data_IF_586680265501
#
_entry.id   IF_586680265501
#
_cell.length_a   1.000
_cell.length_b   1.000
_cell.length_c   1.000
_cell.angle_alpha   90.00
_cell.angle_beta   90.00
_cell.angle_gamma   90.00
#
_symmetry.space_group_name_H-M   'P 1'
#
loop_
_entity.id
_entity.type
_entity.pdbx_description
1 polymer ?
#
# COMPACT_ATOMS: atom_id res chain seq x y z
N UNK A 1 5.59 -14.89 -9.56
CA UNK A 1 6.95 -13.82 -9.76
C UNK A 1 6.56 -12.58 -9.34
N UNK A 2 4.87 -11.63 -9.93
CA UNK A 2 5.01 -10.28 -9.62
C UNK A 2 4.26 -10.53 -8.27
N UNK A 3 3.19 -11.35 -8.20
CA UNK A 3 2.78 -11.66 -6.55
C UNK A 3 4.16 -11.64 -5.64
N UNK A 4 5.13 -12.28 -5.38
CA UNK A 4 5.93 -12.72 -4.69
C UNK A 4 6.61 -11.05 -3.95
N UNK A 5 6.64 -10.59 -5.58
CA UNK A 5 7.42 -9.19 -5.96
C UNK A 5 6.73 -8.11 -4.61
N UNK A 6 5.25 -8.48 -5.24
CA UNK A 6 4.79 -7.25 -4.55
C UNK A 6 4.15 -7.56 -2.51
N UNK A 7 4.74 -9.20 -2.39
CA UNK A 7 4.53 -9.60 -0.95
C UNK A 7 5.82 -9.01 -0.11
N UNK A 8 7.12 -9.42 -1.07
CA UNK A 8 8.20 -9.03 -0.56
C UNK A 8 8.55 -7.66 -0.19
N UNK A 9 7.99 -6.92 -1.16
CA UNK A 9 7.92 -5.20 -0.86
C UNK A 9 7.10 -4.72 0.30
N UNK A 10 5.84 -5.37 0.84
CA UNK A 10 5.47 -4.85 1.99
C UNK A 10 5.68 -5.38 2.63
N UNK A 11 6.19 -6.77 2.99
CA UNK A 11 7.08 -7.06 4.22
C UNK A 11 8.57 -6.33 4.56
N UNK A 12 9.10 -5.95 3.33
CA UNK A 12 10.09 -4.89 3.69
C UNK A 12 10.04 -3.58 4.22
N UNK A 13 8.04 -2.97 4.04
CA UNK A 13 7.70 -1.91 4.30
C UNK A 13 6.92 -2.36 5.97
N UNK A 14 7.59 -3.46 6.59
CA UNK A 14 7.48 -4.16 7.76
C UNK A 14 5.53 -3.83 8.19
N UNK A 15 4.65 -4.23 6.37
CA UNK A 15 3.40 -4.42 6.58
C UNK A 15 3.09 -5.98 6.13
N UNK A 16 2.71 -6.85 7.42
CA UNK A 16 2.70 -8.22 7.44
C UNK A 16 1.50 -8.82 7.15
N UNK A 17 1.04 -10.14 6.96
CA UNK A 17 -0.03 -11.09 6.41
C UNK A 17 -0.96 -11.09 7.75
N UNK A 18 -1.19 -10.44 8.98
CA UNK A 18 -2.18 -10.74 10.31
C UNK A 18 -2.22 -9.33 9.89
N UNK A 19 -2.23 -8.64 8.99
CA UNK A 19 -2.71 -6.93 9.32
C UNK A 19 -3.45 -6.96 8.05
N UNK A 20 -5.26 -6.56 8.31
CA UNK A 20 -6.01 -6.60 6.97
C UNK A 20 -5.70 -5.51 5.93
N UNK A 21 -4.67 -4.69 6.24
CA UNK A 21 -4.60 -3.70 5.64
C UNK A 21 -3.52 -3.92 4.33
N UNK A 22 -2.84 -5.42 4.57
CA UNK A 22 -1.62 -6.48 3.87
C UNK A 22 -2.51 -7.14 3.02
N UNK A 23 -3.73 -7.38 3.44
CA UNK A 23 -4.57 -8.17 1.99
C UNK A 23 -5.13 -7.32 1.26
N UNK A 24 -5.83 -6.18 1.75
CA UNK A 24 -6.25 -5.23 0.81
C UNK A 24 -5.09 -4.37 0.20
N UNK A 25 -4.03 -4.24 0.68
CA UNK A 25 -2.88 -3.61 -0.01
C UNK A 25 -2.43 -4.64 -1.52
N UNK A 26 -2.12 -5.96 -0.89
CA UNK A 26 -1.68 -6.69 -1.74
C UNK A 26 -2.70 -6.84 -3.20
N UNK A 27 -3.94 -6.75 -2.83
CA UNK A 27 -4.92 -6.66 -4.26
C UNK A 27 -4.65 -5.05 -5.07
N UNK A 28 -4.62 -4.21 -4.47
CA UNK A 28 -4.31 -2.67 -4.76
C UNK A 28 -3.35 -2.93 -5.46
N UNK A 29 -1.79 -3.20 -5.14
CA UNK A 29 -1.12 -3.53 -6.05
C UNK A 29 -0.86 -4.06 -7.01
N UNK A 30 -1.55 -5.71 -6.86
CA UNK A 30 -2.32 -6.25 -8.11
C UNK A 30 -2.73 -5.72 -9.49
N UNK A 31 -4.05 -4.74 -9.03
CA UNK A 31 -4.73 -4.02 -9.59
C UNK A 31 -4.00 -2.67 -10.82
N UNK A 32 -3.06 -2.05 -9.38
CA UNK A 32 -2.49 -1.32 -9.91
C UNK A 32 -1.53 -1.27 -11.01
N UNK A 33 -1.00 -2.28 -10.82
CA UNK A 33 0.54 -2.72 -11.55
C UNK A 33 0.21 -3.58 -13.01
N UNK A 34 -1.01 -4.44 -12.84
CA UNK A 34 -1.83 -5.04 -14.00
C UNK A 34 -2.15 -4.18 -15.18
N UNK A 35 -2.19 -2.62 -14.33
CA UNK A 35 -2.56 -1.25 -15.38
C UNK A 35 -4.09 -1.65 -15.96
N UNK A 36 -4.94 -1.91 -15.45
CA UNK A 36 -5.71 -1.37 -15.48
C UNK A 36 -6.94 -0.39 -15.71
N UNK A 37 -5.95 0.67 -15.69
CA UNK A 37 -6.21 2.16 -16.63
C UNK A 37 -7.10 2.67 -15.23
N UNK A 38 -6.86 2.30 -13.97
CA UNK A 38 -8.21 2.99 -12.98
C UNK A 38 -7.38 3.96 -11.91
N UNK A 39 -7.85 5.04 -11.63
CA UNK A 39 -7.46 5.98 -10.62
C UNK A 39 -7.50 5.06 -8.80
N UNK A 40 -6.60 4.76 -7.92
CA UNK A 40 -6.67 4.66 -6.90
C UNK A 40 -7.74 4.45 -6.05
N UNK A 41 -8.89 5.66 -5.89
CA UNK A 41 -10.07 5.26 -5.54
C UNK A 41 -10.74 4.21 -6.31
N UNK A 42 -10.91 3.83 -7.79
CA UNK A 42 -11.83 3.06 -8.31
C UNK A 42 -11.18 1.92 -8.18
N UNK A 43 -9.71 1.34 -7.85
CA UNK A 43 -9.37 0.17 -7.20
C UNK A 43 -9.91 0.18 -6.10
N UNK A 44 -10.23 0.85 -5.22
CA UNK A 44 -10.72 0.62 -3.74
C UNK A 44 -11.77 -0.15 -4.06
N UNK A 45 -12.61 0.41 -4.79
CA UNK A 45 -13.91 0.01 -5.21
C UNK A 45 -13.99 -1.82 -5.82
N UNK A 46 -13.14 -1.94 -6.57
CA UNK A 46 -13.21 -2.99 -7.25
C UNK A 46 -12.43 -4.47 -5.67
N UNK A 47 -11.91 -3.65 -4.86
CA UNK A 47 -10.97 -4.27 -3.78
C UNK A 47 -11.70 -4.68 -2.82
N UNK A 48 -12.55 -3.98 -2.50
CA UNK A 48 -14.07 -3.95 -1.24
C UNK A 48 -15.02 -4.87 -2.00
N UNK A 49 -15.27 -4.72 -3.12
CA UNK A 49 -16.07 -5.90 -3.85
C UNK A 49 -15.95 -7.19 -3.54
N UNK A 50 -14.51 -7.16 -3.68
CA UNK A 50 -13.52 -8.71 -3.87
C UNK A 50 -13.73 -9.03 -2.30
N UNK A 51 -13.76 -7.92 -1.40
CA UNK A 51 -13.47 -8.50 -0.40
C UNK A 51 -14.75 -8.70 0.73
N UNK A 52 -16.00 -7.77 -0.23
CA UNK A 52 -17.22 -7.49 0.82
C UNK A 52 -17.33 -7.29 1.67
N UNK A 53 -16.59 -5.67 1.56
CA UNK A 53 -16.59 -4.60 2.15
C UNK A 53 -16.70 -3.31 1.67
N UNK A 54 -16.83 -2.22 2.25
CA UNK A 54 -16.74 -1.02 1.85
C UNK A 54 -15.42 -0.25 1.30
N UNK A 55 -15.50 0.36 0.17
CA UNK A 55 -14.29 1.54 0.02
C UNK A 55 -13.49 1.78 1.01
N UNK A 56 -14.24 2.76 2.06
CA UNK A 56 -13.74 3.42 2.73
C UNK A 56 -13.11 2.88 3.45
N UNK A 57 -13.38 1.43 4.16
CA UNK A 57 -12.95 0.69 5.00
C UNK A 57 -11.69 -0.25 4.24
N UNK A 58 -11.41 -0.35 3.12
CA UNK A 58 -10.39 -0.84 2.16
C UNK A 58 -9.42 0.79 2.54
N UNK A 59 -9.37 1.47 2.48
CA UNK A 59 -9.26 2.82 2.31
C UNK A 59 -8.47 2.96 3.86
N UNK A 60 -9.25 3.10 4.83
CA UNK A 60 -8.65 3.13 6.01
C UNK A 60 -7.66 2.19 6.48
N UNK A 61 -7.86 0.43 6.18
CA UNK A 61 -7.26 0.32 6.84
C UNK A 61 -5.95 -0.08 6.15
N UNK A 62 -5.96 0.33 4.60
CA UNK A 62 -4.42 0.75 4.19
C UNK A 62 -3.49 2.12 4.83
N UNK A 63 -4.28 2.62 5.19
CA UNK A 63 -4.22 4.44 5.83
C UNK A 63 -2.94 3.85 7.41
N UNK A 64 -4.15 2.85 7.63
CA UNK A 64 -3.91 2.36 9.70
C UNK A 64 -2.48 1.61 9.42
N UNK A 65 -2.45 0.51 8.32
CA UNK A 65 -1.50 -0.60 8.25
C UNK A 65 0.32 0.40 7.54
N UNK A 66 0.00 1.84 6.76
CA UNK A 66 1.08 2.38 6.51
C UNK A 66 1.41 3.09 8.17
N UNK A 67 0.94 3.57 8.08
CA UNK A 67 0.68 4.59 9.06
C UNK A 67 1.74 3.78 10.37
N UNK A 68 1.05 2.59 10.63
CA UNK A 68 2.02 1.94 12.03
C UNK A 68 3.39 1.13 10.99
N UNK A 69 3.53 1.41 9.74
CA UNK A 69 4.97 0.60 9.25
C UNK A 69 5.93 1.96 9.65
N UNK A 70 5.68 2.96 9.96
CA UNK A 70 6.59 4.09 10.40
C UNK A 70 6.89 4.28 11.86
N UNK A 71 6.03 3.09 12.59
CA UNK A 71 6.75 3.45 13.99
C UNK A 71 7.92 1.99 14.03
N UNK A 72 8.25 1.66 13.23
CA UNK A 72 9.42 0.78 12.76
C UNK A 72 10.96 1.65 12.33
N UNK A 73 11.65 1.96 13.18
CA UNK A 73 12.90 2.80 12.98
C UNK A 73 13.54 2.86 11.79
N UNK A 74 13.65 1.46 11.19
CA UNK A 74 14.66 1.22 10.04
C UNK A 74 13.74 1.52 8.25
N UNK A 75 12.14 1.35 8.65
CA UNK A 75 11.27 2.35 7.27
C UNK A 75 11.28 3.55 7.74
N UNK A 76 11.31 3.79 9.01
CA UNK A 76 10.95 5.53 9.69
C UNK A 76 12.44 6.04 8.89
N UNK A 77 13.30 5.74 9.11
CA UNK A 77 14.89 5.78 8.43
C UNK A 77 14.84 6.37 6.98
N UNK A 78 14.77 5.12 6.21
CA UNK A 78 14.70 4.87 5.08
C UNK A 78 13.54 5.35 4.17
N UNK A 79 13.26 6.01 4.62
CA UNK A 79 11.12 6.34 3.84
C UNK A 79 10.20 7.29 4.71
N UNK A 80 10.80 7.55 5.78
CA UNK A 80 10.12 9.08 6.26
C UNK A 80 10.41 10.68 5.68
N UNK A 81 11.58 10.49 4.87
CA UNK A 81 11.78 11.51 4.14
C UNK A 81 10.67 12.12 2.86
N UNK A 82 10.30 10.82 2.74
CA UNK A 82 8.96 10.80 1.82
C UNK A 82 7.47 11.26 2.26
N UNK A 83 7.47 11.51 3.56
CA UNK A 83 6.08 11.99 4.23
C UNK A 83 6.05 13.54 3.50
N UNK A 84 4.57 13.78 3.22
CA UNK A 84 4.09 15.38 3.18
C UNK A 84 4.74 16.02 4.03
N UNK A 85 5.30 17.15 3.34
CA UNK A 85 5.51 18.56 4.42
C UNK A 85 4.66 18.86 5.35
N UNK A 86 3.21 18.82 5.22
CA UNK A 86 1.63 19.50 5.45
C UNK A 86 1.66 19.13 6.63
N UNK A 87 1.45 17.22 6.86
CA UNK A 87 0.95 16.63 7.61
C UNK A 87 1.84 15.52 8.36
N UNK A 88 3.01 15.59 7.66
CA UNK A 88 4.63 14.46 8.26
C UNK A 88 3.94 12.91 7.91
N UNK A 89 2.66 12.72 7.06
CA UNK A 89 2.45 11.13 6.57
C UNK A 89 2.47 11.26 5.48
N UNK A 90 2.79 10.16 4.85
CA UNK A 90 2.79 9.57 3.82
C UNK A 90 1.38 9.22 3.20
N UNK A 91 0.71 9.58 2.18
CA UNK A 91 -0.40 9.35 1.40
C UNK A 91 0.00 7.97 0.86
N UNK A 92 -2.04 7.26 0.77
CA UNK A 92 -1.60 5.86 0.63
C UNK A 92 -1.33 5.74 -1.22
N UNK A 93 -1.75 7.02 -1.62
CA UNK A 93 -1.52 7.15 -3.54
C UNK A 93 0.26 7.11 -3.55
N UNK A 94 0.62 7.90 -2.94
CA UNK A 94 2.58 8.22 -2.67
C UNK A 94 3.18 6.90 -2.53
N UNK A 95 2.50 6.09 -1.27
CA UNK A 95 2.91 5.34 -1.15
C UNK A 95 2.59 3.75 -2.08
N UNK A 96 1.63 3.81 -2.74
CA UNK A 96 1.79 2.56 -4.23
C UNK A 96 2.10 2.86 -5.02
N UNK A 97 2.28 4.37 -4.95
CA UNK A 97 3.63 4.84 -6.29
C UNK A 97 4.63 4.31 -5.81
N UNK A 98 5.72 4.41 -4.58
CA UNK A 98 7.15 3.91 -4.46
C UNK A 98 6.93 2.62 -4.07
N UNK A 99 5.81 1.71 -4.08
CA UNK A 99 5.81 0.26 -4.38
C UNK A 99 6.13 -0.12 -5.54
N UNK A 100 5.34 0.68 -6.64
CA UNK A 100 5.52 0.60 -7.81
C UNK A 100 6.95 0.92 -8.73
N UNK A 101 7.34 1.50 -8.38
CA UNK A 101 8.67 2.27 -8.15
C UNK A 101 9.77 1.02 -8.44
N UNK A 102 9.82 0.47 -6.86
CA UNK A 102 10.85 -0.19 -6.01
C UNK A 102 10.59 -1.76 -6.79
N UNK A 103 9.52 -2.06 -7.25
CA UNK A 103 8.64 -3.42 -8.09
C UNK A 103 9.49 -3.67 -9.42
N UNK A 104 9.02 -2.01 -10.54
CA UNK A 104 9.84 -1.99 -11.32
C UNK A 104 11.16 -2.09 -11.77
N UNK A 105 11.87 -1.22 -10.72
CA UNK A 105 13.39 -0.60 -10.41
C UNK A 105 14.14 -1.94 -10.06
N UNK A 106 13.94 -2.96 -10.01
CA UNK A 106 14.00 -4.22 -9.56
C UNK A 106 15.52 -4.85 -10.53
#
# INVERSE_FOLDING_TARGET
MLQDDIKKALICHHIFPNKKGYKYLLYVMEYAIEGCGKTLSEIYVLVAEKCGVKPNSVEKCISDSIESSFDNAFVAEKYGFLASADNGKITNKRFVQILIDEIHNK
#
